data_IF_802783777013
#
_entry.id   IF_802783777013
#
_cell.length_a   1.000
_cell.length_b   1.000
_cell.length_c   1.000
_cell.angle_alpha   90.00
_cell.angle_beta   90.00
_cell.angle_gamma   90.00
#
_symmetry.space_group_name_H-M   'P 1'
#
loop_
_entity.id
_entity.type
_entity.pdbx_description
1 polymer ?
#
# COMPACT_ATOMS: atom_id res chain seq x y z
N UNK A 1 -4.77 7.73 28.68
CA UNK A 1 -3.42 6.55 28.38
C UNK A 1 -3.20 6.43 27.13
N UNK A 2 -1.65 6.65 27.76
CA UNK A 2 -0.78 6.52 26.30
C UNK A 2 -0.72 5.19 25.95
N UNK A 3 -0.85 4.72 24.51
CA UNK A 3 -1.36 3.57 24.02
C UNK A 3 0.48 3.11 23.82
N UNK A 4 1.01 2.19 24.53
CA UNK A 4 2.40 2.07 24.57
C UNK A 4 2.34 0.60 23.96
N UNK A 5 1.95 0.42 21.87
CA UNK A 5 2.14 -0.55 21.50
C UNK A 5 2.19 0.67 20.07
N UNK A 6 2.76 -0.16 18.87
CA UNK A 6 3.28 0.22 17.41
C UNK A 6 1.70 -0.32 16.44
N UNK A 7 0.72 0.66 16.11
CA UNK A 7 -0.08 0.22 15.40
C UNK A 7 0.65 -0.40 14.11
N UNK A 8 0.26 -1.27 13.64
CA UNK A 8 0.47 -1.94 11.86
C UNK A 8 -0.66 -2.25 10.95
N UNK A 9 -0.86 -1.72 9.80
CA UNK A 9 -2.38 -1.46 9.34
C UNK A 9 -2.10 -2.18 8.03
N UNK A 10 -2.67 -3.32 7.58
CA UNK A 10 -2.76 -3.71 6.83
C UNK A 10 -4.08 -4.23 6.13
N UNK A 11 -4.02 -4.47 4.60
CA UNK A 11 -5.76 -4.60 4.13
C UNK A 11 -5.57 -5.84 2.96
N UNK A 12 -6.64 -6.41 3.55
CA UNK A 12 -6.44 -7.41 2.53
C UNK A 12 -8.16 -8.12 2.11
N UNK A 13 -8.06 -8.70 1.25
CA UNK A 13 -8.91 -10.12 0.85
C UNK A 13 -9.12 -11.28 1.33
N UNK A 14 -9.81 -12.03 0.83
CA UNK A 14 -9.72 -13.28 1.28
C UNK A 14 -8.64 -14.05 0.60
N UNK A 15 -8.82 -13.65 -0.57
CA UNK A 15 -7.42 -14.64 -1.27
C UNK A 15 -5.76 -13.97 -1.40
N UNK A 16 -5.55 -12.49 -0.54
CA UNK A 16 -4.51 -11.89 -0.43
C UNK A 16 -3.57 -13.22 1.43
N UNK A 17 -4.55 -13.87 2.15
CA UNK A 17 -4.55 -13.99 3.12
C UNK A 17 -3.34 -14.87 3.04
N UNK A 18 -2.51 -15.98 2.62
CA UNK A 18 -1.19 -16.31 2.21
C UNK A 18 -0.17 -15.46 2.37
N UNK A 19 -0.16 -14.69 1.48
CA UNK A 19 1.13 -13.23 1.19
C UNK A 19 0.97 -12.37 2.38
N UNK A 20 0.03 -11.74 3.08
CA UNK A 20 -0.25 -11.60 4.14
C UNK A 20 0.49 -12.22 5.64
N UNK A 21 0.83 -13.47 5.48
CA UNK A 21 1.38 -14.62 6.54
C UNK A 21 2.56 -14.45 6.30
N UNK A 22 3.41 -14.34 5.31
CA UNK A 22 4.54 -14.20 5.01
C UNK A 22 4.81 -12.77 5.63
N UNK A 23 4.21 -11.56 5.01
CA UNK A 23 4.37 -10.01 5.53
C UNK A 23 4.68 -10.11 7.18
N UNK A 24 3.61 -10.88 8.06
CA UNK A 24 3.27 -11.13 9.29
C UNK A 24 4.68 -11.96 9.89
N UNK A 25 4.60 -13.33 9.35
CA UNK A 25 5.79 -13.78 10.16
C UNK A 25 7.57 -13.28 9.75
N UNK A 26 7.65 -12.46 8.50
CA UNK A 26 8.60 -11.30 9.03
C UNK A 26 8.68 -10.53 10.02
N UNK A 27 7.54 -9.97 9.85
CA UNK A 27 7.57 -8.71 10.91
C UNK A 27 7.76 -9.52 12.72
N UNK A 28 7.22 -10.37 12.32
CA UNK A 28 7.26 -10.70 13.57
C UNK A 28 8.38 -11.10 14.13
N UNK A 29 9.01 -12.07 12.99
CA UNK A 29 10.60 -12.78 13.10
C UNK A 29 11.78 -11.32 13.45
N UNK A 30 11.54 -10.37 12.64
CA UNK A 30 12.28 -9.45 13.02
C UNK A 30 11.71 -8.36 14.03
N UNK A 31 10.69 -8.36 14.62
CA UNK A 31 10.73 -7.67 15.77
C UNK A 31 11.46 -7.53 17.15
N UNK A 32 11.16 -6.35 17.56
CA UNK A 32 12.18 -6.01 18.67
C UNK A 32 11.54 -7.06 20.10
N UNK A 33 11.87 -7.69 21.09
CA UNK A 33 11.11 -8.65 21.66
C UNK A 33 10.88 -6.97 22.92
N UNK A 34 11.49 -6.48 23.56
CA UNK A 34 11.22 -4.66 24.18
C UNK A 34 10.29 -3.61 23.82
N UNK A 35 9.84 -4.25 22.67
CA UNK A 35 8.48 -3.24 22.20
C UNK A 35 6.69 -4.26 21.92
N UNK A 36 5.91 -3.54 22.14
CA UNK A 36 4.63 -4.56 21.75
C UNK A 36 4.04 -3.99 20.53
N UNK A 37 4.13 -4.58 19.52
CA UNK A 37 3.34 -4.68 18.60
C UNK A 37 1.74 -4.79 17.71
N UNK A 38 0.88 -4.45 17.28
CA UNK A 38 -0.44 -4.52 16.85
C UNK A 38 -0.44 -5.03 15.68
N UNK A 39 -0.40 -5.97 14.88
CA UNK A 39 -1.55 -5.92 13.32
C UNK A 39 -2.96 -5.86 13.01
N UNK A 40 -3.55 -4.63 12.53
CA UNK A 40 -4.75 -4.30 12.52
C UNK A 40 -5.04 -4.88 11.27
N UNK A 41 -5.72 -6.03 10.67
CA UNK A 41 -6.11 -6.16 9.60
C UNK A 41 -7.10 -6.15 8.94
N UNK A 42 -7.63 -4.84 8.16
CA UNK A 42 -8.25 -4.48 7.81
C UNK A 42 -8.97 -5.31 6.83
N UNK A 43 -10.46 -5.77 6.84
CA UNK A 43 -10.34 -6.77 5.51
C UNK A 43 -12.35 -6.84 5.06
N UNK A 44 -12.75 -7.27 4.01
CA UNK A 44 -14.02 -7.21 3.71
C UNK A 44 -14.50 -8.52 3.69
N UNK A 45 -14.19 -9.74 3.16
CA UNK A 45 -14.60 -11.17 3.09
C UNK A 45 -13.71 -12.46 3.86
N UNK A 46 -12.92 -11.94 4.63
CA UNK A 46 -11.69 -12.91 5.86
C UNK A 46 -12.55 -14.17 6.33
N UNK A 47 -11.82 -15.21 5.51
CA UNK A 47 -12.45 -16.31 6.33
C UNK A 47 -12.27 -16.80 7.91
N UNK A 48 -13.03 -17.41 8.04
CA UNK A 48 -12.71 -18.08 9.69
C UNK A 48 -11.39 -19.20 9.42
N UNK A 49 -11.59 -19.91 8.38
CA UNK A 49 -10.13 -20.45 8.73
C UNK A 49 -8.89 -19.62 8.34
N UNK A 50 -9.16 -18.95 7.44
CA UNK A 50 -7.55 -18.37 7.52
C UNK A 50 -7.54 -16.54 8.72
N UNK A 51 -8.46 -16.70 8.94
CA UNK A 51 -8.59 -15.49 9.99
C UNK A 51 -7.83 -16.30 11.53
N UNK A 52 -7.90 -17.32 11.47
CA UNK A 52 -7.40 -18.86 12.74
C UNK A 52 -6.00 -19.30 12.45
N UNK A 53 -5.92 -19.52 11.09
CA UNK A 53 -4.11 -19.80 10.27
C UNK A 53 -3.83 -18.52 10.84
N UNK A 54 -4.01 -17.26 10.15
CA UNK A 54 -3.18 -15.76 10.88
C UNK A 54 -3.23 -15.30 12.25
N UNK A 55 -4.43 -15.73 12.95
CA UNK A 55 -4.21 -15.06 14.65
C UNK A 55 -3.16 -16.11 15.34
N UNK A 56 -2.73 -17.36 14.51
CA UNK A 56 -2.09 -18.49 15.40
C UNK A 56 -0.45 -18.16 15.33
N UNK A 57 -0.09 -16.87 14.46
CA UNK A 57 1.40 -16.25 14.32
C UNK A 57 1.68 -15.30 15.24
N UNK A 58 0.53 -14.76 16.11
CA UNK A 58 0.44 -14.40 16.61
C UNK A 58 1.72 -14.57 18.25
N UNK A 59 2.35 -13.02 18.96
CA UNK A 59 2.84 -13.55 20.19
C UNK A 59 2.62 -12.95 21.04
N UNK A 60 3.11 -12.82 22.13
CA UNK A 60 2.93 -12.41 23.59
C UNK A 60 3.06 -10.66 22.72
N UNK A 61 4.38 -10.19 22.53
CA UNK A 61 4.47 -8.64 22.24
C UNK A 61 4.15 -8.32 20.69
N UNK A 62 3.57 -9.24 20.22
CA UNK A 62 3.09 -8.66 18.64
C UNK A 62 2.07 -9.43 18.66
N UNK A 63 0.63 -8.42 18.76
CA UNK A 63 -0.91 -9.02 18.79
C UNK A 63 -1.26 -8.81 16.97
N UNK A 64 -2.45 -9.69 17.07
CA UNK A 64 -3.00 -9.71 15.61
C UNK A 64 -4.73 -9.13 15.62
N UNK A 65 -5.19 -8.22 15.01
CA UNK A 65 -6.53 -8.18 15.09
C UNK A 65 -6.98 -7.99 13.85
N UNK A 66 -8.40 -8.32 13.61
CA UNK A 66 -9.32 -8.19 12.42
C UNK A 66 -10.38 -7.49 12.35
N UNK A 67 -10.29 -6.30 11.55
CA UNK A 67 -11.53 -5.63 11.58
C UNK A 67 -12.56 -5.53 10.24
N UNK A 68 -13.52 -5.98 9.84
CA UNK A 68 -14.26 -5.98 8.97
C UNK A 68 -14.54 -4.93 8.67
N UNK A 69 -14.35 -4.12 7.50
CA UNK A 69 -14.79 -2.51 6.69
C UNK A 69 -16.34 -2.61 6.11
N UNK A 70 -16.89 -3.62 6.85
CA UNK A 70 -18.19 -3.15 5.84
C UNK A 70 -19.32 -2.19 6.14
N UNK A 71 -18.37 -1.57 6.85
CA UNK A 71 -19.81 0.18 6.92
C UNK A 71 -17.68 1.31 6.82
N UNK A 72 -19.25 2.07 5.72
CA UNK A 72 -18.21 3.25 5.47
C UNK A 72 -17.51 3.53 4.00
N UNK A 73 -17.75 2.15 3.22
CA UNK A 73 -17.57 1.72 1.88
C UNK A 73 -18.29 2.44 1.22
N UNK A 74 -20.02 2.82 1.78
CA UNK A 74 -21.03 2.91 1.04
C UNK A 74 -20.93 4.07 0.13
N UNK A 75 -20.30 4.98 0.86
CA UNK A 75 -19.60 6.36 -0.28
C UNK A 75 -18.80 6.22 -1.30
N UNK A 76 -17.99 5.00 -1.68
CA UNK A 76 -17.79 4.47 -2.77
C UNK A 76 -18.46 3.74 -3.78
N UNK A 77 -18.61 4.69 -4.87
CA UNK A 77 -19.30 4.04 -5.69
C UNK A 77 -18.30 3.20 -7.02
N UNK A 78 -19.00 1.73 -7.14
CA UNK A 78 -18.42 1.00 -8.25
C UNK A 78 -18.89 1.56 -9.61
N UNK A 79 -17.39 2.67 -10.25
CA UNK A 79 -17.69 3.68 -11.29
C UNK A 79 -15.99 3.17 -11.96
N UNK A 80 -15.56 3.45 -13.13
CA UNK A 80 -14.93 2.61 -14.01
C UNK A 80 -13.61 3.91 -13.52
N UNK A 81 -13.66 4.48 -12.65
CA UNK A 81 -12.46 5.71 -12.31
C UNK A 81 -12.17 5.60 -10.66
N UNK A 82 -12.92 4.36 -10.50
CA UNK A 82 -12.60 4.04 -9.18
C UNK A 82 -11.46 2.73 -9.53
N UNK A 83 -11.57 2.29 -10.59
CA UNK A 83 -10.90 0.77 -10.55
C UNK A 83 -9.36 0.86 -10.61
N UNK A 84 -8.76 0.27 -9.74
CA UNK A 84 -7.47 -0.23 -10.13
C UNK A 84 -6.84 -0.80 -11.11
N UNK A 85 -5.96 -0.47 -11.53
CA UNK A 85 -4.95 -0.98 -12.53
C UNK A 85 -5.49 -1.98 -13.54
N UNK A 86 -5.86 -1.49 -14.62
CA UNK A 86 -6.22 -2.70 -15.77
C UNK A 86 -7.78 -3.63 -15.08
N UNK A 87 -8.59 -2.58 -14.84
CA UNK A 87 -10.09 -3.05 -14.57
C UNK A 87 -10.02 -3.67 -13.20
N UNK A 88 -9.03 -4.41 -12.34
CA UNK A 88 -9.11 -4.59 -11.33
C UNK A 88 -9.55 -3.91 -10.36
N UNK A 89 -10.93 -4.82 -9.78
CA UNK A 89 -11.87 -3.23 -8.60
C UNK A 89 -11.35 -4.36 -7.34
N UNK A 90 -10.69 -3.64 -6.31
CA UNK A 90 -10.99 -3.65 -4.96
C UNK A 90 -11.30 -2.92 -4.06
N UNK A 91 -12.20 -2.86 -3.05
CA UNK A 91 -12.24 -1.48 -2.31
C UNK A 91 -11.28 -1.61 -1.40
N UNK A 92 -10.65 -3.08 -1.26
CA UNK A 92 -9.89 -3.00 -0.17
C UNK A 92 -8.37 -1.85 0.09
N UNK A 93 -8.48 -0.92 -1.12
CA UNK A 93 -7.42 -0.26 -2.01
C UNK A 93 -7.61 1.00 -1.08
N UNK A 94 -8.52 1.50 -0.63
CA UNK A 94 -9.34 2.80 -0.29
C UNK A 94 -8.90 2.51 1.42
N UNK A 95 -8.95 1.75 1.81
CA UNK A 95 -9.30 1.18 3.63
C UNK A 95 -8.35 1.95 4.19
N UNK A 96 -7.10 2.21 3.36
CA UNK A 96 -5.76 2.76 4.16
C UNK A 96 -5.85 4.24 3.88
N UNK A 97 -7.12 5.37 3.75
CA UNK A 97 -7.23 6.30 3.66
C UNK A 97 -8.63 6.55 4.50
N UNK A 98 -8.82 5.53 5.46
CA UNK A 98 -10.00 5.32 6.20
C UNK A 98 -9.34 5.03 7.98
N UNK A 99 -7.93 5.12 7.82
CA UNK A 99 -7.42 4.65 9.35
C UNK A 99 -7.70 5.59 10.19
N UNK A 100 -7.05 6.73 9.90
CA UNK A 100 -7.14 8.06 10.36
C UNK A 100 -7.99 8.07 11.54
N UNK A 101 -9.20 8.12 10.53
CA UNK A 101 -10.67 7.86 11.35
C UNK A 101 -11.36 7.36 11.99
N UNK A 102 -10.93 6.22 11.73
CA UNK A 102 -11.51 4.56 12.28
C UNK A 102 -10.87 4.27 13.82
N UNK A 103 -9.46 5.08 13.87
CA UNK A 103 -8.74 4.36 15.11
C UNK A 103 -8.26 5.66 15.45
N UNK A 104 -9.19 6.33 16.38
CA UNK A 104 -8.66 7.70 17.02
C UNK A 104 -7.91 7.95 17.70
N UNK A 105 -8.15 6.72 18.24
CA UNK A 105 -6.99 6.26 19.85
C UNK A 105 -5.40 6.17 19.49
N UNK A 106 -5.15 6.12 18.33
CA UNK A 106 -4.04 6.12 17.83
C UNK A 106 -3.48 7.17 16.96
N UNK A 107 -2.57 8.37 17.43
CA UNK A 107 -1.61 9.58 17.19
C UNK A 107 -1.18 9.09 15.93
N UNK A 108 -0.02 7.92 15.75
CA UNK A 108 0.83 7.57 14.64
C UNK A 108 0.60 6.25 14.78
N UNK A 109 0.82 5.78 13.12
CA UNK A 109 0.65 4.39 12.46
C UNK A 109 0.82 4.01 11.45
N UNK A 110 1.74 2.35 11.12
CA UNK A 110 2.36 2.05 10.11
C UNK A 110 0.90 1.37 9.10
N UNK A 111 1.22 1.92 8.23
CA UNK A 111 0.47 1.18 7.05
C UNK A 111 1.50 0.10 6.02
N UNK A 112 1.25 -0.80 5.83
CA UNK A 112 2.28 -1.83 4.82
C UNK A 112 0.80 -2.61 4.35
N UNK A 113 1.58 -2.55 2.44
CA UNK A 113 0.85 -3.79 1.57
C UNK A 113 1.14 -4.93 2.25
N UNK A 114 0.44 -6.39 1.60
CA UNK A 114 0.34 -7.11 2.28
C UNK A 114 1.28 -7.66 1.09
N UNK A 115 1.67 -7.66 0.13
CA UNK A 115 2.94 -8.32 -0.67
C UNK A 115 4.13 -7.61 -0.32
N UNK A 116 4.70 -7.74 0.74
CA UNK A 116 5.97 -7.51 1.18
C UNK A 116 6.58 -8.61 2.63
N UNK A 117 8.00 -8.10 2.56
CA UNK A 117 8.82 -8.96 3.25
C UNK A 117 9.18 -8.06 3.95
N UNK A 118 9.08 -8.01 5.59
CA UNK A 118 9.70 -7.04 6.25
C UNK A 118 10.74 -7.75 7.00
N UNK A 119 11.93 -7.26 6.78
CA UNK A 119 13.40 -7.71 7.16
C UNK A 119 14.20 -6.52 8.32
N UNK A 120 13.88 -5.77 8.69
CA UNK A 120 13.68 -4.53 9.70
C UNK A 120 13.04 -4.65 10.89
N UNK A 121 12.97 -3.99 11.87
CA UNK A 121 12.60 -3.54 13.05
C UNK A 121 11.71 -2.51 13.01
N UNK A 122 10.04 -2.55 12.13
CA UNK A 122 9.05 -1.60 12.25
C UNK A 122 9.32 -0.59 13.97
N UNK A 123 9.57 -1.06 14.78
CA UNK A 123 9.75 0.20 15.91
C UNK A 123 10.81 1.21 15.65
N UNK A 124 12.22 1.18 14.25
CA UNK A 124 13.40 1.87 14.50
C UNK A 124 12.28 2.60 13.18
N UNK A 125 11.04 2.47 11.93
CA UNK A 125 10.51 2.99 11.19
C UNK A 125 9.25 4.10 12.10
N UNK A 126 8.58 3.78 12.68
CA UNK A 126 7.86 4.15 14.17
C UNK A 126 8.28 5.29 14.93
N UNK A 127 10.11 5.01 15.10
CA UNK A 127 10.67 6.01 15.86
C UNK A 127 10.91 7.21 14.84
N UNK A 128 10.72 7.27 13.69
CA UNK A 128 11.25 8.19 12.61
C UNK A 128 10.09 9.71 13.02
N UNK A 129 11.10 10.71 13.20
CA UNK A 129 9.86 12.24 13.53
C UNK A 129 9.86 12.78 12.01
N UNK A 130 8.24 12.58 11.39
CA UNK A 130 7.87 13.32 10.28
C UNK A 130 7.41 14.38 10.85
N UNK A 131 7.78 14.82 12.31
CA UNK A 131 6.94 16.66 12.45
C UNK A 131 5.41 16.87 11.96
N UNK A 132 5.23 17.80 11.88
CA UNK A 132 3.29 18.16 11.18
C UNK A 132 3.27 17.74 10.41
N UNK A 133 3.96 16.73 9.27
CA UNK A 133 3.63 16.36 8.05
C UNK A 133 2.33 15.32 8.74
N UNK A 134 1.88 14.95 7.12
CA UNK A 134 1.00 13.61 6.82
C UNK A 134 1.32 12.46 7.14
N UNK A 135 2.29 12.14 6.14
CA UNK A 135 2.73 11.30 6.02
C UNK A 135 4.33 11.51 5.99
N UNK A 136 5.14 10.11 6.26
CA UNK A 136 6.58 9.57 5.70
C UNK A 136 6.27 8.40 4.95
N UNK A 137 6.78 8.69 3.81
CA UNK A 137 6.60 7.37 2.78
C UNK A 137 7.77 7.54 1.43
N UNK A 138 8.20 6.14 1.03
CA UNK A 138 9.33 6.25 -0.13
C UNK A 138 8.89 6.93 -1.64
N UNK A 139 9.73 7.45 -2.29
CA UNK A 139 9.26 8.00 -3.39
C UNK A 139 8.98 6.47 -4.51
N UNK A 140 8.73 6.61 -5.50
CA UNK A 140 8.07 5.48 -6.48
C UNK A 140 9.12 5.52 -7.61
N UNK A 141 10.15 5.16 -7.44
CA UNK A 141 11.56 5.24 -8.37
C UNK A 141 11.32 3.91 -9.33
N UNK A 142 10.27 2.76 -8.67
CA UNK A 142 10.08 1.84 -9.91
C UNK A 142 9.06 2.41 -11.38
N UNK A 143 8.30 3.18 -11.11
CA UNK A 143 8.31 4.15 -11.90
C UNK A 143 8.28 5.16 -12.48
N UNK A 144 8.81 6.16 -11.66
CA UNK A 144 9.40 7.78 -12.00
C UNK A 144 9.86 7.74 -13.42
N UNK A 145 11.08 6.90 -13.98
CA UNK A 145 11.72 7.32 -15.39
C UNK A 145 10.77 6.27 -16.33
N UNK A 146 9.51 5.60 -16.28
CA UNK A 146 8.96 5.23 -16.97
C UNK A 146 7.77 6.23 -18.12
N UNK A 147 8.93 6.86 -19.03
CA UNK A 147 7.62 7.56 -19.70
C UNK A 147 6.03 8.21 -19.40
N UNK A 148 5.42 7.32 -19.71
CA UNK A 148 3.82 7.05 -19.59
C UNK A 148 3.58 7.83 -18.16
N UNK A 149 4.21 7.16 -17.48
CA UNK A 149 3.67 7.01 -15.89
C UNK A 149 4.27 8.28 -15.45
N UNK A 150 5.25 8.91 -15.78
CA UNK A 150 6.09 10.00 -15.36
C UNK A 150 5.14 11.07 -16.04
N UNK A 151 4.67 11.17 -17.39
CA UNK A 151 3.85 12.08 -17.55
C UNK A 151 2.54 12.44 -16.97
N UNK A 152 1.59 11.13 -16.39
CA UNK A 152 0.66 11.21 -15.30
C UNK A 152 0.98 11.66 -14.11
N UNK A 153 1.88 11.06 -13.78
CA UNK A 153 2.43 11.71 -12.42
C UNK A 153 2.44 13.71 -12.42
N UNK A 154 3.11 14.25 -13.60
CA UNK A 154 3.30 15.47 -13.34
C UNK A 154 2.15 16.30 -13.86
N UNK A 155 1.05 15.83 -14.93
CA UNK A 155 0.34 16.37 -15.99
C UNK A 155 -0.86 15.58 -15.16
N UNK A 156 -1.44 14.96 -14.85
CA UNK A 156 -2.60 14.10 -14.50
C UNK A 156 -2.67 14.35 -12.62
N UNK A 157 -2.09 13.88 -11.83
CA UNK A 157 -1.52 14.43 -10.94
C UNK A 157 -1.05 15.77 -10.01
N UNK A 158 -0.37 15.87 -10.78
CA UNK A 158 0.39 17.50 -10.44
C UNK A 158 1.46 17.39 -9.60
N UNK A 159 2.50 16.04 -9.64
CA UNK A 159 3.02 15.98 -8.79
C UNK A 159 4.66 15.89 -9.42
N UNK A 160 5.73 16.03 -8.79
CA UNK A 160 7.13 15.50 -9.40
C UNK A 160 7.42 14.16 -9.31
N UNK A 161 7.34 13.47 -10.41
CA UNK A 161 7.75 12.19 -10.88
C UNK A 161 9.16 11.71 -9.67
N UNK A 162 9.70 12.61 -8.97
CA UNK A 162 10.80 12.19 -7.92
C UNK A 162 9.80 12.32 -6.56
N UNK A 163 8.97 13.43 -6.76
CA UNK A 163 8.42 13.39 -5.09
C UNK A 163 6.82 12.66 -5.26
N UNK A 164 6.59 12.05 -6.04
CA UNK A 164 5.77 10.80 -6.11
C UNK A 164 5.66 9.62 -5.53
N UNK A 165 5.04 9.50 -4.29
CA UNK A 165 5.00 8.57 -2.99
C UNK A 165 4.61 6.76 -3.60
N UNK A 166 4.80 6.32 -3.25
CA UNK A 166 4.08 4.15 -2.99
C UNK A 166 3.48 4.78 -1.98
N UNK A 167 2.23 4.42 -2.23
CA UNK A 167 1.28 4.38 -1.02
C UNK A 167 1.34 2.89 -0.76
N UNK A 168 2.32 1.95 -0.61
CA UNK A 168 2.27 0.50 -0.23
C UNK A 168 2.95 0.37 1.17
N UNK A 169 3.72 1.58 1.37
CA UNK A 169 4.33 1.70 2.94
C UNK A 169 4.14 3.09 3.29
N UNK A 170 3.72 3.60 4.46
CA UNK A 170 3.16 4.67 5.24
C UNK A 170 3.55 4.51 6.88
N UNK A 171 4.30 5.66 7.04
CA UNK A 171 4.15 6.06 8.69
C UNK A 171 2.99 7.20 8.13
N UNK A 172 2.15 7.33 9.24
CA UNK A 172 1.13 7.86 8.76
C UNK A 172 1.20 8.76 10.69
N UNK A 173 0.98 10.12 10.70
CA UNK A 173 0.58 11.12 11.40
C UNK A 173 -0.99 10.87 11.13
N UNK A 174 -1.51 9.94 12.23
CA UNK A 174 -2.89 9.85 12.03
C UNK A 174 -3.98 11.12 13.01
N UNK A 175 -3.13 11.58 13.97
CA UNK A 175 -3.94 12.76 14.64
C UNK A 175 -3.49 13.93 13.43
N UNK A 176 -2.97 14.66 13.11
CA UNK A 176 -2.55 15.45 11.78
C UNK A 176 -3.69 15.17 10.69
N UNK A 177 -3.52 14.22 10.16
CA UNK A 177 -4.85 13.87 9.01
C UNK A 177 -6.07 14.21 9.49
N UNK A 178 -6.55 13.76 11.00
CA UNK A 178 -7.91 13.62 11.76
C UNK A 178 -8.18 15.67 11.81
N UNK A 179 -7.09 16.40 12.10
CA UNK A 179 -6.86 17.54 12.45
C UNK A 179 -7.12 18.34 11.15
N UNK A 180 -6.33 17.88 10.24
CA UNK A 180 -7.02 17.92 9.00
C UNK A 180 -8.01 18.04 7.89
N UNK A 181 -8.75 16.79 8.31
CA UNK A 181 -10.32 16.06 8.42
C UNK A 181 -9.68 15.75 7.31
N UNK A 182 -8.43 14.69 7.00
CA UNK A 182 -8.59 14.32 5.53
C UNK A 182 -9.16 13.43 4.88
N UNK A 183 -10.33 12.36 5.85
CA UNK A 183 -11.05 11.32 5.14
C UNK A 183 -12.16 12.43 4.36
N UNK A 184 -12.90 13.37 5.16
CA UNK A 184 -13.75 13.96 4.49
C UNK A 184 -13.29 14.80 3.37
N UNK A 185 -12.14 15.14 3.24
CA UNK A 185 -11.72 15.79 1.93
C UNK A 185 -11.35 14.77 0.82
N UNK A 186 -10.92 13.63 1.27
CA UNK A 186 -10.96 12.95 0.37
C UNK A 186 -11.83 12.38 0.07
N UNK A 187 -12.80 12.20 0.31
CA UNK A 187 -14.66 12.42 -0.05
C UNK A 187 -15.18 13.08 -1.19
N UNK A 188 -15.19 14.26 -0.23
CA UNK A 188 -15.50 15.58 -1.06
C UNK A 188 -14.82 15.86 -2.34
N UNK A 189 -13.54 15.11 -2.80
CA UNK A 189 -13.43 15.41 -4.29
C UNK A 189 -12.95 14.03 -4.78
N UNK A 190 -13.58 12.60 -4.65
CA UNK A 190 -13.91 11.79 -4.91
C UNK A 190 -14.78 11.98 -5.63
N UNK A 191 -16.23 12.52 -4.92
CA UNK A 191 -17.55 12.65 -5.16
C UNK A 191 -17.99 13.94 -6.27
N UNK A 192 -17.17 14.35 -5.84
CA UNK A 192 -17.33 15.77 -6.83
C UNK A 192 -16.66 15.29 -8.14
N UNK A 193 -15.64 15.16 -8.10
CA UNK A 193 -14.62 15.33 -10.10
C UNK A 193 -14.44 13.89 -10.17
N UNK A 194 -14.60 12.81 -9.71
CA UNK A 194 -14.22 11.41 -9.87
C UNK A 194 -12.98 10.95 -11.10
N UNK A 195 -12.00 11.87 -10.25
CA UNK A 195 -11.02 11.65 -11.12
C UNK A 195 -10.40 9.90 -11.63
N UNK A 196 -10.19 10.38 -12.91
CA UNK A 196 -9.19 9.26 -13.45
C UNK A 196 -7.94 8.74 -13.21
N UNK A 197 -7.90 7.41 -12.49
CA UNK A 197 -6.57 7.10 -11.78
C UNK A 197 -6.24 5.73 -12.37
N UNK A 198 -4.88 5.89 -12.21
CA UNK A 198 -4.22 4.22 -12.73
C UNK A 198 -3.58 3.66 -11.41
N UNK A 199 -4.05 4.48 -10.08
CA UNK A 199 -3.89 3.82 -9.13
C UNK A 199 -4.40 4.85 -7.95
N UNK A 200 -5.78 4.87 -7.66
CA UNK A 200 -6.62 5.53 -7.08
C UNK A 200 -6.12 5.92 -5.53
N UNK A 201 -6.05 5.15 -4.64
CA UNK A 201 -5.47 5.59 -3.08
C UNK A 201 -4.10 6.08 -3.66
N UNK A 202 -3.04 5.67 -4.56
CA UNK A 202 -1.96 6.51 -4.03
C UNK A 202 -2.41 8.15 -4.90
N UNK A 203 -2.74 8.26 -6.09
CA UNK A 203 -3.09 9.24 -6.52
C UNK A 203 -3.32 10.53 -5.65
N UNK A 204 -4.70 9.72 -5.11
CA UNK A 204 -5.19 10.84 -4.18
C UNK A 204 -4.38 11.34 -2.53
N UNK A 205 -3.62 9.90 -2.08
CA UNK A 205 -2.65 10.80 -1.14
C UNK A 205 -1.43 11.59 -1.62
N UNK A 206 -1.20 11.58 -3.18
CA UNK A 206 0.06 12.08 -3.32
C UNK A 206 -0.54 13.57 -3.63
N UNK A 207 -1.78 13.77 -4.66
CA UNK A 207 -2.02 14.96 -4.63
C UNK A 207 -2.55 15.64 -3.23
N UNK A 208 -3.68 15.43 -2.45
CA UNK A 208 -3.39 15.98 -1.40
C UNK A 208 -2.83 16.20 0.17
N UNK A 209 -1.54 15.15 -0.08
CA UNK A 209 -0.57 15.25 0.75
C UNK A 209 0.54 16.26 0.42
N UNK A 210 0.43 16.36 -0.59
CA UNK A 210 1.44 17.28 -1.67
C UNK A 210 2.15 18.40 -0.91
N UNK A 211 3.56 18.88 -0.01
CA UNK A 211 3.79 19.53 0.50
C UNK A 211 4.28 19.34 1.67
N UNK A 212 3.25 18.08 2.30
CA UNK A 212 3.32 17.69 3.63
C UNK A 212 3.58 15.87 3.83
N UNK A 213 4.97 15.16 3.21
CA UNK A 213 5.46 14.58 2.93
C UNK A 213 6.82 14.41 3.74
N UNK A 214 6.86 13.47 4.51
CA UNK A 214 8.52 13.21 4.91
C UNK A 214 9.16 12.05 3.87
N UNK A 215 9.85 12.33 3.22
CA UNK A 215 10.77 11.19 2.23
C UNK A 215 11.67 10.28 3.19
N UNK A 216 11.07 8.97 3.31
CA UNK A 216 11.97 8.29 4.02
C UNK A 216 12.74 7.56 3.37
N UNK A 217 14.02 6.86 3.32
CA UNK A 217 14.65 5.75 2.86
C UNK A 217 14.69 5.18 2.09
N UNK A 218 14.94 4.88 1.24
CA UNK A 218 13.94 3.65 0.29
C UNK A 218 14.57 2.30 0.95
N UNK A 219 15.32 2.05 2.16
CA UNK A 219 15.44 0.70 2.88
C UNK A 219 14.22 0.34 3.49
N UNK A 220 13.22 1.00 3.32
CA UNK A 220 11.55 1.08 3.82
C UNK A 220 10.60 0.86 2.88
N UNK A 221 11.13 0.67 2.20
CA UNK A 221 10.28 0.42 0.31
C UNK A 221 10.76 0.28 -0.52
N UNK A 222 11.56 -0.80 -0.73
CA UNK A 222 12.84 -1.73 -1.76
C UNK A 222 11.94 -2.48 -2.37
N UNK A 223 11.55 -2.14 -3.80
CA UNK A 223 11.08 -2.61 -5.07
C UNK A 223 11.54 -3.52 -5.62
N UNK A 224 11.61 -4.40 -5.83
CA UNK A 224 12.27 -5.08 -7.16
C UNK A 224 12.79 -4.51 -8.09
N UNK A 225 13.78 -4.86 -9.15
CA UNK A 225 13.60 -4.02 -10.20
C UNK A 225 14.82 -5.17 -11.12
N UNK A 226 14.36 -5.58 -12.09
CA UNK A 226 15.12 -6.23 -13.19
C UNK A 226 16.59 -5.48 -13.57
N UNK A 227 16.56 -4.06 -13.52
CA UNK A 227 17.57 -3.71 -13.97
C UNK A 227 18.97 -2.83 -13.23
N UNK A 228 17.91 -3.22 -11.97
CA UNK A 228 19.08 -2.54 -10.94
C UNK A 228 19.34 -3.37 -10.00
N UNK A 229 20.93 -3.24 -9.93
CA UNK A 229 21.58 -4.34 -8.53
C UNK A 229 20.35 -4.06 -7.03
N UNK A 230 20.21 -5.27 -6.23
CA UNK A 230 19.85 -5.20 -5.25
C UNK A 230 20.45 -4.35 -3.94
N UNK A 231 19.49 -3.77 -3.23
CA UNK A 231 20.23 -3.01 -2.40
C UNK A 231 20.28 -4.02 -1.08
N UNK A 232 21.29 -3.57 -0.23
CA UNK A 232 21.84 -3.91 0.73
C UNK A 232 21.04 -3.42 1.69
N UNK A 233 21.08 -4.66 2.72
CA UNK A 233 20.32 -4.26 3.73
C UNK A 233 19.02 -3.69 4.07
N UNK A 234 17.74 -4.17 2.96
CA UNK A 234 16.45 -3.62 2.53
C UNK A 234 15.68 -3.64 4.25
N UNK A 235 14.81 -2.61 4.71
CA UNK A 235 14.23 -3.27 5.62
C UNK A 235 12.41 -3.84 5.47
N UNK A 236 12.08 -3.08 4.27
CA UNK A 236 10.97 -4.07 3.63
C UNK A 236 11.34 -3.84 2.54
N UNK A 237 10.77 -5.08 2.00
CA UNK A 237 10.65 -5.58 0.59
C UNK A 237 9.76 -5.55 -0.28
N UNK A 238 9.20 -4.77 -1.34
CA UNK A 238 7.67 -4.85 -1.41
C UNK A 238 7.75 -4.94 -3.14
N UNK A 239 6.75 -6.38 -3.15
CA UNK A 239 6.73 -6.74 -4.07
C UNK A 239 5.46 -6.15 -5.03
N UNK A 240 6.17 -5.02 -5.26
CA UNK A 240 4.70 -4.16 -6.24
C UNK A 240 4.74 -4.60 -7.29
N UNK A 241 3.36 -3.94 -7.83
CA UNK A 241 2.77 -4.57 -9.24
C UNK A 241 3.06 -5.71 -9.14
N UNK A 242 3.53 -6.94 -10.77
CA UNK A 242 3.46 -7.80 -11.53
C UNK A 242 4.20 -8.90 -10.90
N UNK A 243 5.87 -8.25 -10.53
CA UNK A 243 6.95 -9.16 -10.42
C UNK A 243 7.28 -10.14 -8.92
N UNK A 244 6.12 -10.84 -8.56
CA UNK A 244 5.91 -11.53 -7.39
C UNK A 244 6.61 -12.63 -7.33
N UNK A 245 6.97 -13.02 -6.18
CA UNK A 245 7.59 -14.18 -6.44
C UNK A 245 7.30 -16.07 -6.21
N UNK A 246 5.93 -15.34 -6.03
CA UNK A 246 4.66 -16.28 -6.10
C UNK A 246 3.77 -16.43 -7.42
N UNK A 247 4.20 -15.85 -8.27
CA UNK A 247 3.85 -15.82 -9.56
C UNK A 247 4.52 -15.89 -10.81
N UNK A 248 6.05 -15.45 -10.51
CA UNK A 248 7.27 -15.76 -11.48
C UNK A 248 8.91 -16.27 -10.71
N UNK A 249 9.52 -16.59 -11.32
CA UNK A 249 10.74 -17.48 -10.83
C UNK A 249 11.90 -16.37 -11.05
N UNK A 250 12.67 -16.26 -10.51
CA UNK A 250 14.29 -15.05 -10.70
C UNK A 250 14.28 -13.74 -10.18
N UNK A 251 12.63 -13.89 -9.23
CA UNK A 251 12.50 -12.34 -9.09
C UNK A 251 13.74 -11.88 -7.67
N UNK A 252 13.96 -10.68 -7.88
CA UNK A 252 14.96 -9.97 -7.07
C UNK A 252 14.39 -10.56 -5.43
N UNK A 253 15.07 -10.58 -4.38
CA UNK A 253 15.03 -11.03 -3.19
C UNK A 253 13.59 -12.25 -2.93
N UNK A 254 13.65 -12.64 -3.76
CA UNK A 254 12.32 -14.26 -4.06
C UNK A 254 13.06 -15.07 -3.38
N UNK A 255 14.26 -15.11 -2.80
CA UNK A 255 14.67 -16.45 -1.92
C UNK A 255 14.20 -15.25 -0.53
N UNK A 256 14.39 -14.70 -0.16
CA UNK A 256 13.94 -13.92 1.39
C UNK A 256 12.58 -14.63 1.55
N UNK A 257 11.40 -13.86 0.16
CA UNK A 257 10.00 -14.32 0.25
C UNK A 257 9.81 -15.78 0.97
N UNK A 258 10.46 -17.02 -0.22
CA UNK A 258 10.20 -17.78 0.12
C UNK A 258 10.77 -18.46 1.58
N UNK A 259 11.61 -17.75 2.29
CA UNK A 259 12.35 -18.42 3.47
C UNK A 259 11.15 -18.13 4.52
N UNK A 260 10.31 -16.59 4.45
CA UNK A 260 9.58 -16.86 5.04
C UNK A 260 7.72 -17.56 4.74
N UNK A 261 7.82 -17.59 3.72
CA UNK A 261 6.82 -18.41 3.42
C UNK A 261 7.04 -20.19 4.08
N UNK A 262 7.81 -20.19 4.09
CA UNK A 262 7.91 -22.27 4.33
C UNK A 262 7.59 -22.17 6.48
N UNK A 263 7.88 -20.70 7.03
CA UNK A 263 7.43 -20.33 8.38
C UNK A 263 5.82 -19.80 8.33
N UNK A 264 5.11 -19.44 7.26
CA UNK A 264 3.99 -18.85 7.38
C UNK A 264 2.71 -19.62 7.96
N UNK A 265 2.72 -20.89 7.56
CA UNK A 265 1.88 -21.68 8.18
C UNK A 265 0.60 -21.69 6.93
N UNK A 266 1.16 -21.42 5.49
CA UNK A 266 0.76 -21.09 4.47
C UNK A 266 1.05 -21.83 3.24
N UNK A 267 2.28 -22.16 3.40
CA UNK A 267 3.29 -23.06 2.35
C UNK A 267 2.47 -23.30 1.26
N UNK A 268 2.02 -24.36 1.72
CA UNK A 268 1.39 -25.48 0.36
C UNK A 268 -0.02 -24.68 -0.38
N UNK A 269 -0.13 -23.53 0.51
CA UNK A 269 -1.32 -22.57 -0.64
C UNK A 269 -0.67 -21.72 -1.24
N UNK A 270 0.43 -21.45 -1.02
CA UNK A 270 1.43 -20.72 -2.20
C UNK A 270 1.91 -21.04 -2.56
N UNK A 271 2.47 -22.36 -2.21
CA UNK A 271 3.10 -22.98 -3.63
C UNK A 271 1.85 -23.84 -4.94
N UNK A 272 0.66 -23.94 -4.28
CA UNK A 272 -0.15 -24.12 -4.86
C UNK A 272 -0.52 -23.14 -6.21
N UNK A 273 -0.96 -21.92 -5.35
CA UNK A 273 -0.67 -20.84 -6.60
C UNK A 273 0.14 -20.82 -7.03
N UNK A 274 1.26 -20.81 -7.32
CA UNK A 274 2.63 -20.61 -8.05
C UNK A 274 2.73 -21.44 -8.95
N UNK A 275 2.40 -23.04 -8.56
CA UNK A 275 2.36 -24.44 -9.57
C UNK A 275 1.14 -23.92 -10.58
N UNK A 276 -0.20 -23.17 -10.19
CA UNK A 276 -1.30 -22.75 -11.19
C UNK A 276 -1.03 -21.34 -11.52
N UNK A 277 -0.20 -21.07 -12.02
CA UNK A 277 -0.11 -19.49 -12.42
C UNK A 277 0.74 -19.62 -13.64
N UNK A 278 -0.50 -19.80 -14.65
CA UNK A 278 -0.67 -20.12 -16.08
C UNK A 278 0.03 -19.26 -16.87
N UNK A 279 0.37 -19.60 -17.87
CA UNK A 279 0.94 -19.05 -18.88
C UNK A 279 -0.20 -17.95 -19.71
N UNK A 280 -1.27 -18.05 -19.78
CA UNK A 280 -2.31 -17.04 -20.22
C UNK A 280 -2.49 -16.13 -18.79
N UNK A 281 -2.38 -16.26 -17.28
CA UNK A 281 -2.13 -15.12 -16.82
C UNK A 281 -1.10 -14.67 -16.85
N UNK A 282 0.05 -14.83 -17.14
CA UNK A 282 1.35 -13.97 -17.30
C UNK A 282 1.46 -13.13 -18.32
N UNK A 283 0.48 -13.59 -19.09
CA UNK A 283 -0.30 -13.39 -20.63
C UNK A 283 -0.92 -11.82 -20.29
N UNK A 284 -1.79 -11.89 -19.02
CA UNK A 284 -2.85 -11.50 -19.07
C UNK A 284 -1.83 -10.07 -18.13
N UNK A 285 -0.93 -10.11 -17.46
CA UNK A 285 -0.24 -9.71 -16.58
C UNK A 285 0.33 -8.27 -17.16
N UNK A 286 1.40 -8.80 -18.63
CA UNK A 286 1.68 -8.36 -19.93
C UNK A 286 0.43 -7.08 -20.51
N UNK A 287 -0.52 -7.85 -20.75
CA UNK A 287 -1.59 -7.02 -21.27
C UNK A 287 -1.83 -5.86 -19.82
N UNK A 288 -2.27 -6.13 -18.82
CA UNK A 288 -2.53 -5.34 -17.89
C UNK A 288 -0.98 -4.09 -17.66
N UNK A 289 -0.07 -4.42 -17.67
CA UNK A 289 1.12 -3.49 -18.17
C UNK A 289 1.05 -2.40 -19.49
N UNK A 290 0.46 -3.20 -20.39
CA UNK A 290 0.40 -2.53 -21.53
C UNK A 290 -0.89 -1.30 -21.73
N UNK A 291 -1.74 -1.59 -20.96
CA UNK A 291 -3.06 -0.69 -20.71
C UNK A 291 -2.60 0.27 -19.54
N UNK A 292 -2.12 -0.44 -18.54
CA UNK A 292 -1.01 0.55 -17.59
C UNK A 292 -1.00 2.09 -18.36
N UNK A 293 0.52 1.52 -18.78
CA UNK A 293 0.96 2.73 -19.59
C UNK A 293 0.54 3.29 -20.63
N UNK A 294 -0.65 2.84 -21.38
CA UNK A 294 -1.55 3.20 -22.11
C UNK A 294 -2.49 4.30 -21.87
N UNK A 295 -3.12 4.20 -20.16
CA UNK A 295 -3.65 5.20 -19.51
C UNK A 295 -2.89 6.19 -18.87
N UNK A 296 -1.81 5.86 -18.22
CA UNK A 296 -0.73 6.33 -17.82
C UNK A 296 -0.66 8.15 -19.02
N UNK A 297 -0.15 7.56 -20.21
CA UNK A 297 -0.02 8.82 -21.88
C UNK A 297 -2.15 9.49 -21.85
N UNK A 298 -2.84 8.50 -21.44
CA UNK A 298 -4.04 9.08 -22.33
C UNK A 298 -4.36 10.31 -20.96
N UNK A 299 -4.40 9.98 -19.67
CA UNK A 299 -5.86 10.08 -18.48
C UNK A 299 -4.96 11.92 -18.37
N UNK A 300 -3.80 11.95 -18.62
CA UNK A 300 -3.42 13.96 -18.47
C UNK A 300 -4.28 14.58 -19.87
N UNK A 301 -4.36 13.92 -20.59
CA UNK A 301 -5.63 14.61 -21.52
C UNK A 301 -7.18 14.80 -21.50
N UNK A 302 -7.54 14.43 -20.40
CA UNK A 302 -8.69 14.58 -19.58
C UNK A 302 -8.85 15.57 -19.43
N UNK A 303 -10.54 16.41 -19.79
CA UNK A 303 -10.33 17.75 -18.84
C UNK A 303 -10.51 18.19 -17.58
N UNK A 304 -10.49 16.40 -16.72
CA UNK A 304 -10.50 16.54 -15.15
C UNK A 304 -9.56 16.15 -14.76
N UNK A 305 -8.51 16.89 -14.59
CA UNK A 305 -7.20 15.94 -13.47
C UNK A 305 -7.40 16.76 -12.34
N UNK A 306 -6.55 16.17 -11.40
CA UNK A 306 -5.98 16.77 -10.08
C UNK A 306 -5.45 18.19 -10.28
N UNK A 307 -4.24 18.10 -11.27
CA UNK A 307 -3.69 19.09 -11.39
C UNK A 307 -4.55 20.41 -11.94
N UNK A 308 -5.17 20.39 -13.28
CA UNK A 308 -6.31 20.89 -13.57
C UNK A 308 -7.61 21.61 -12.67
N UNK A 309 -7.80 20.74 -11.87
CA UNK A 309 -8.82 21.13 -11.20
C UNK A 309 -8.14 22.20 -9.42
N UNK A 310 -6.57 22.04 -9.47
CA UNK A 310 -6.32 22.63 -8.09
C UNK A 310 -5.56 23.57 -9.24
N UNK A 311 -5.13 24.18 -10.43
CA UNK A 311 -4.85 25.19 -11.49
C UNK A 311 -5.69 26.00 -11.35
N UNK A 312 -7.30 25.61 -11.27
CA UNK A 312 -8.49 25.67 -11.46
C UNK A 312 -8.75 26.91 -10.18
N UNK A 313 -7.70 26.77 -8.83
CA UNK A 313 -7.97 27.32 -8.02
C UNK A 313 -8.91 26.37 -6.46
N UNK A 314 -9.37 25.21 -7.02
CA UNK A 314 -10.04 24.28 -6.16
C UNK A 314 -9.18 24.47 -5.30
N UNK A 315 -9.17 23.87 -3.94
CA UNK A 315 -8.30 23.17 -3.04
C UNK A 315 -7.91 22.05 -3.23
N UNK A 316 -7.03 21.55 -3.48
CA UNK A 316 -6.80 19.98 -3.71
C UNK A 316 -5.97 19.46 -2.41
N UNK A 317 -4.58 20.34 -2.20
CA UNK A 317 -4.06 19.82 -0.80
C UNK A 317 -4.19 20.73 0.24
N UNK A 318 -3.83 19.51 1.56
CA UNK A 318 -4.66 20.13 2.80
C UNK A 318 -3.06 20.96 3.47
#
# INVERSE_FOLDING_TARGET
MQINEIPVFFTIDNGYAPFLSVALCSAIENSSKDKNYRAIILHEDLSKENTEKLKALATENFKIDFVPMKKGLESITDRMSNRLRCDYFTLTIYFRLFISQMFPQYDKGIYIDSDVVITGDLADMFAIDIGDNFIGACADKSVADVPPLAYYMENAVGVSRYEYINSGVLLMNLKRLREAEFHEHFLKLLNTYHFDCIAPAQAYINAICNGKITYLDEVWDTMPTEDKPQKENPKIIHYNLFSKPWCYDGIQYGDIFWKYAEKSGFIEEIKAYKAGYTDEQKQSDTKCLDLLLKRGAEIPENEITFKKVFESGVKIRL
#
